data_IF_974521108202
#
_entry.id   IF_974521108202
#
_cell.length_a   1.000
_cell.length_b   1.000
_cell.length_c   1.000
_cell.angle_alpha   90.00
_cell.angle_beta   90.00
_cell.angle_gamma   90.00
#
_symmetry.space_group_name_H-M   'P 1'
#
loop_
_entity.id
_entity.type
_entity.pdbx_description
1 polymer ?
#
# COMPACT_ATOMS: atom_id res chain seq x y z
N UNK A 1 12.73 -4.71 -6.55
CA UNK A 1 11.27 -4.96 -7.08
C UNK A 1 10.71 -4.05 -6.20
N UNK A 2 10.57 -3.95 -5.35
CA UNK A 2 9.43 -3.22 -3.89
C UNK A 2 10.12 -1.38 -4.03
N UNK A 3 11.64 -1.42 -4.21
CA UNK A 3 12.06 -0.18 -4.25
C UNK A 3 11.28 0.39 -5.73
N UNK A 4 11.65 -0.13 -6.38
CA UNK A 4 11.08 0.33 -8.04
C UNK A 4 9.70 0.58 -7.82
N UNK A 5 8.78 -0.12 -7.41
CA UNK A 5 7.24 0.09 -6.98
C UNK A 5 7.22 1.66 -5.96
N UNK A 6 7.72 1.37 -4.98
CA UNK A 6 7.47 2.57 -3.95
C UNK A 6 8.24 4.03 -5.10
N UNK A 7 9.08 4.06 -5.28
CA UNK A 7 9.61 5.10 -6.44
C UNK A 7 8.26 5.53 -7.15
N UNK A 8 8.01 4.39 -7.87
CA UNK A 8 6.98 4.51 -8.97
C UNK A 8 5.56 4.93 -8.46
N UNK A 9 5.32 4.35 -7.18
CA UNK A 9 3.88 5.39 -6.62
C UNK A 9 4.50 6.98 -5.93
N UNK A 10 5.43 7.33 -5.57
CA UNK A 10 5.52 8.80 -4.94
C UNK A 10 5.98 9.54 -6.05
N UNK A 11 6.72 9.35 -7.29
CA UNK A 11 6.47 9.79 -8.62
C UNK A 11 5.54 10.54 -9.61
N UNK A 12 4.16 9.53 -9.23
CA UNK A 12 3.00 10.23 -9.62
C UNK A 12 2.02 10.04 -8.73
N UNK A 13 1.77 11.22 -7.30
CA UNK A 13 0.67 10.73 -6.41
C UNK A 13 -0.94 10.78 -6.36
N UNK A 14 -0.90 11.64 -7.82
CA UNK A 14 -2.43 11.40 -8.20
C UNK A 14 -2.98 10.57 -8.90
N UNK A 15 -2.36 9.38 -9.16
CA UNK A 15 -2.65 8.31 -9.97
C UNK A 15 -3.11 7.58 -9.69
N UNK A 16 -4.46 6.95 -9.89
CA UNK A 16 -4.25 5.39 -9.70
C UNK A 16 -3.79 4.61 -9.16
N UNK A 17 -3.90 3.66 -7.83
CA UNK A 17 -3.04 2.81 -7.40
C UNK A 17 -3.60 1.54 -7.20
N UNK A 18 -5.14 1.65 -6.75
CA UNK A 18 -5.69 0.71 -6.50
C UNK A 18 -7.71 0.76 -7.21
N UNK A 19 -7.98 0.13 -8.14
CA UNK A 19 -9.35 0.25 -8.40
C UNK A 19 -10.26 -0.86 -8.09
N UNK A 20 -11.71 -0.14 -8.04
CA UNK A 20 -12.75 -1.16 -7.97
C UNK A 20 -13.66 -1.11 -8.86
N UNK A 21 -14.93 -2.06 -8.93
CA UNK A 21 -15.97 -1.76 -9.54
C UNK A 21 -17.20 -0.98 -8.80
N UNK A 22 -17.86 -0.90 -9.24
CA UNK A 22 -19.29 0.35 -9.06
C UNK A 22 -20.60 -0.89 -8.43
N UNK A 23 -21.11 -1.22 -7.97
CA UNK A 23 -22.79 -1.67 -8.77
C UNK A 23 -22.76 -2.03 -10.10
N UNK A 24 -22.64 -1.39 -11.04
CA UNK A 24 -23.17 -1.23 -12.43
C UNK A 24 -22.11 -1.25 -13.26
N UNK A 25 -20.62 -1.91 -12.43
CA UNK A 25 -19.37 -2.47 -13.31
C UNK A 25 -18.05 -1.55 -13.52
N UNK A 26 -19.06 -0.30 -13.80
CA UNK A 26 -17.92 0.86 -13.85
C UNK A 26 -16.83 1.05 -12.77
N UNK A 27 -15.33 1.29 -13.54
CA UNK A 27 -14.52 1.19 -12.59
C UNK A 27 -14.35 2.74 -11.71
N UNK A 28 -13.85 2.49 -10.53
CA UNK A 28 -13.92 3.58 -9.64
C UNK A 28 -12.39 3.65 -9.01
N UNK A 29 -11.61 4.51 -8.97
CA UNK A 29 -10.44 5.14 -7.65
C UNK A 29 -10.26 4.63 -6.62
N UNK A 30 -10.23 3.63 -6.14
CA UNK A 30 -10.30 3.14 -4.35
C UNK A 30 -9.63 3.84 -3.53
N UNK A 31 -8.10 3.99 -4.11
CA UNK A 31 -6.79 4.47 -3.69
C UNK A 31 -6.21 4.91 -4.96
N UNK A 32 -5.49 6.17 -4.44
CA UNK A 32 -4.50 6.53 -5.38
C UNK A 32 -3.01 6.15 -4.83
N UNK A 33 -1.91 6.66 -5.93
CA UNK A 33 -0.63 6.13 -5.59
C UNK A 33 0.02 7.13 -4.11
N UNK A 34 -0.28 8.44 -4.09
CA UNK A 34 0.22 9.07 -2.72
C UNK A 34 -0.17 8.33 -1.79
N UNK A 35 -1.97 7.83 -1.51
CA UNK A 35 -2.44 8.09 -0.46
C UNK A 35 -1.93 6.07 -0.06
N UNK A 36 -1.70 5.34 -0.98
CA UNK A 36 -1.22 3.81 -0.68
C UNK A 36 0.19 4.03 -0.48
N UNK A 37 0.87 5.04 -0.79
CA UNK A 37 2.52 5.54 -0.18
C UNK A 37 2.36 5.99 1.04
N UNK A 38 1.52 6.94 1.35
CA UNK A 38 1.13 7.48 2.94
C UNK A 38 1.12 6.48 3.74
N UNK A 39 -0.25 5.15 3.46
CA UNK A 39 -0.59 4.04 4.25
C UNK A 39 0.57 2.98 4.13
N UNK A 40 1.72 2.77 3.55
CA UNK A 40 2.85 1.74 3.76
C UNK A 40 3.41 2.74 4.42
N UNK A 41 4.19 4.13 4.63
CA UNK A 41 4.90 4.66 5.57
C UNK A 41 4.02 4.39 6.98
N UNK A 42 3.10 4.75 7.19
CA UNK A 42 2.29 4.75 8.32
C UNK A 42 2.15 3.56 8.53
N UNK A 43 2.34 1.82 8.37
CA UNK A 43 2.80 1.04 8.43
C UNK A 43 3.98 0.72 9.23
N UNK A 44 5.07 0.65 8.39
CA UNK A 44 6.23 0.98 8.50
C UNK A 44 6.75 1.42 9.75
N UNK A 45 6.23 2.87 9.88
CA UNK A 45 6.48 3.38 11.27
C UNK A 45 6.12 2.84 12.52
N UNK A 46 4.77 2.19 12.09
CA UNK A 46 4.04 1.43 13.21
C UNK A 46 4.46 -0.15 13.56
N UNK A 47 5.13 -0.78 12.90
CA UNK A 47 5.94 -1.69 12.70
C UNK A 47 7.12 -1.83 13.23
N UNK A 48 7.85 -0.41 13.21
CA UNK A 48 9.02 -0.05 13.68
C UNK A 48 8.70 0.13 14.83
N UNK A 49 8.22 1.15 14.94
CA UNK A 49 7.99 1.12 16.49
C UNK A 49 7.87 0.28 18.20
N UNK A 50 7.00 -1.10 16.94
CA UNK A 50 7.03 -2.35 17.91
C UNK A 50 7.99 -3.44 17.85
N UNK A 51 9.33 -2.88 17.42
CA UNK A 51 10.70 -3.73 17.37
C UNK A 51 10.75 -4.36 15.68
N UNK A 52 9.95 -4.30 15.04
CA UNK A 52 10.67 -4.63 13.50
C UNK A 52 11.50 -4.43 13.50
N UNK A 53 12.54 -5.16 12.68
CA UNK A 53 13.95 -4.83 11.98
C UNK A 53 13.89 -5.49 11.21
N UNK A 54 14.61 -4.97 9.71
CA UNK A 54 15.28 -5.59 8.72
C UNK A 54 15.67 -7.13 8.76
N UNK A 55 15.12 -7.95 7.82
CA UNK A 55 15.29 -9.15 8.21
C UNK A 55 14.52 -10.23 9.17
N UNK A 56 13.05 -9.19 9.82
CA UNK A 56 12.24 -10.09 10.65
C UNK A 56 11.11 -10.39 9.51
N UNK A 57 10.49 -11.43 10.35
CA UNK A 57 9.52 -11.99 9.36
C UNK A 57 8.41 -11.69 9.91
N UNK A 58 6.92 -11.26 9.25
CA UNK A 58 5.66 -10.98 9.63
C UNK A 58 4.98 -11.59 8.83
N UNK A 59 3.92 -12.40 9.74
CA UNK A 59 2.64 -12.68 9.20
C UNK A 59 1.71 -12.13 9.14
N UNK A 60 1.08 -11.92 7.66
CA UNK A 60 0.26 -10.88 7.00
C UNK A 60 -1.26 -11.78 7.12
N UNK A 61 -2.42 -11.74 8.27
CA UNK A 61 -3.84 -11.95 7.79
C UNK A 61 -4.49 -10.65 7.08
N UNK A 62 -4.99 -10.53 6.13
CA UNK A 62 -5.19 -9.24 5.83
C UNK A 62 -6.55 -9.59 4.60
N UNK A 63 -7.69 -9.29 4.76
CA UNK A 63 -8.50 -9.42 2.75
C UNK A 63 -7.76 -8.24 1.94
N UNK A 64 -8.27 -9.13 0.97
CA UNK A 64 -7.78 -7.95 -0.35
C UNK A 64 -8.09 -6.79 -0.63
N UNK A 65 -6.94 -6.27 -0.77
CA UNK A 65 -7.64 -4.58 -0.88
C UNK A 65 -6.63 -3.58 -0.30
N UNK A 66 -6.29 -2.04 -0.79
CA UNK A 66 -5.48 -1.23 -0.37
C UNK A 66 -4.74 -1.57 0.83
N UNK A 67 -5.43 -1.85 2.18
CA UNK A 67 -4.77 -2.21 2.74
C UNK A 67 -3.78 -3.11 3.16
N UNK A 68 -4.14 -4.38 2.48
CA UNK A 68 -3.44 -5.62 1.65
C UNK A 68 -1.82 -5.35 0.84
N UNK A 69 -2.01 -4.36 -0.18
CA UNK A 69 -0.73 -3.96 -0.37
C UNK A 69 -0.12 -2.96 0.42
N UNK A 70 -0.63 -1.85 0.91
CA UNK A 70 0.29 -1.42 2.09
C UNK A 70 1.03 -2.14 2.72
N UNK A 71 0.45 -2.63 3.53
CA UNK A 71 1.61 -3.48 4.34
C UNK A 71 2.33 -4.61 3.55
N UNK A 72 2.34 -5.10 2.50
CA UNK A 72 3.91 -5.45 1.46
C UNK A 72 4.08 -4.78 1.11
N UNK A 73 4.11 -3.34 1.17
CA UNK A 73 5.55 -2.39 1.03
C UNK A 73 5.63 -1.36 2.35
N UNK A 74 5.71 -1.49 3.26
CA UNK A 74 5.94 -1.01 4.59
C UNK A 74 7.28 -1.39 4.97
#
# INVERSE_FOLDING_TARGET
MLDHLDHALRSRPERPAVLTATRTGAPRVRVTRGELAELADAFAAALHARGLRAGDTVGVAVRPGPRALAVLLA
#
